data_IF_602083837834
#
_entry.id   IF_602083837834
#
_cell.length_a   1.000
_cell.length_b   1.000
_cell.length_c   1.000
_cell.angle_alpha   90.00
_cell.angle_beta   90.00
_cell.angle_gamma   90.00
#
_symmetry.space_group_name_H-M   'P 1'
#
loop_
_entity.id
_entity.type
_entity.pdbx_description
1 polymer ?
#
# COMPACT_ATOMS: atom_id res chain seq x y z
N UNK A 1 -20.49 -0.22 -26.95
CA UNK A 1 -20.82 -0.79 -25.39
C UNK A 1 -20.02 0.12 -24.97
N UNK A 2 -20.46 0.80 -23.86
CA UNK A 2 -19.89 1.56 -23.00
C UNK A 2 -19.55 0.96 -21.78
N UNK A 3 -18.10 1.01 -21.91
CA UNK A 3 -17.84 -0.14 -20.18
C UNK A 3 -17.95 0.99 -19.29
N UNK A 4 -19.00 0.57 -18.72
CA UNK A 4 -18.69 0.39 -16.50
C UNK A 4 -17.65 0.52 -16.13
N UNK A 5 -17.34 1.77 -15.59
CA UNK A 5 -16.38 2.53 -14.68
C UNK A 5 -16.54 1.11 -13.59
N UNK A 6 -15.92 0.01 -13.96
CA UNK A 6 -14.93 -1.45 -12.82
C UNK A 6 -14.69 -0.04 -11.69
N UNK A 7 -14.91 -0.95 -10.05
CA UNK A 7 -14.59 -0.21 -9.28
C UNK A 7 -12.86 -0.20 -9.25
N UNK A 8 -12.32 0.85 -8.73
CA UNK A 8 -10.88 0.66 -8.65
C UNK A 8 -10.04 -0.26 -8.03
N UNK A 9 -9.70 -0.78 -8.62
CA UNK A 9 -8.91 -2.20 -7.86
C UNK A 9 -8.01 -1.47 -7.43
N UNK A 10 -7.55 -0.97 -6.06
CA UNK A 10 -6.57 -0.38 -4.80
C UNK A 10 -5.34 -1.53 -4.41
N UNK A 11 -4.35 -1.00 -4.88
CA UNK A 11 -3.24 -1.62 -3.74
C UNK A 11 -2.91 -0.67 -2.40
N UNK A 12 -2.84 -1.41 -1.40
CA UNK A 12 -2.44 -0.67 -0.52
C UNK A 12 -1.08 -1.06 -0.05
N UNK A 13 -0.15 0.08 0.32
CA UNK A 13 1.22 -0.22 0.82
C UNK A 13 1.73 0.88 1.97
N UNK A 14 2.02 -0.40 2.71
CA UNK A 14 2.32 0.22 4.54
C UNK A 14 3.70 -0.02 4.52
N UNK A 15 4.35 0.98 5.47
CA UNK A 15 6.00 0.91 5.54
C UNK A 15 5.87 1.44 6.62
N UNK A 16 6.86 0.78 7.67
CA UNK A 16 7.17 1.70 8.91
C UNK A 16 9.24 1.34 9.41
N UNK A 17 9.59 2.02 9.43
CA UNK A 17 11.01 2.44 9.76
C UNK A 17 11.39 1.40 10.26
N UNK A 18 11.10 1.45 11.63
CA UNK A 18 11.39 0.71 12.76
C UNK A 18 10.45 0.05 13.52
N UNK A 19 10.80 -0.95 13.88
CA UNK A 19 9.69 -2.09 14.75
C UNK A 19 10.31 -3.06 15.39
N UNK A 20 11.39 -2.77 15.75
CA UNK A 20 12.53 -3.24 16.78
C UNK A 20 11.62 -4.68 17.40
N UNK A 21 10.45 -4.44 18.33
CA UNK A 21 9.97 -5.61 18.60
C UNK A 21 8.94 -6.33 18.03
N UNK A 22 8.66 -5.92 16.61
CA UNK A 22 7.72 -6.24 15.68
C UNK A 22 6.86 -7.02 16.03
N UNK A 23 6.55 -5.58 16.72
CA UNK A 23 4.68 -5.43 17.22
C UNK A 23 3.89 -4.96 16.11
N UNK A 24 4.05 -4.60 15.19
CA UNK A 24 2.96 -4.53 13.67
C UNK A 24 1.95 -3.40 14.20
N UNK A 25 2.09 -3.02 15.10
CA UNK A 25 0.95 -2.03 15.45
C UNK A 25 0.75 -0.67 14.60
N UNK A 26 2.08 -0.13 13.94
CA UNK A 26 2.04 0.63 13.17
C UNK A 26 1.35 0.17 11.84
N UNK A 27 1.75 -0.89 11.37
CA UNK A 27 1.42 -1.55 9.89
C UNK A 27 -0.02 -1.46 10.40
N UNK A 28 -0.45 -1.93 11.08
CA UNK A 28 -2.49 -2.24 11.21
C UNK A 28 -3.07 -0.98 11.58
N UNK A 29 -2.40 -0.44 12.23
CA UNK A 29 -3.11 1.40 11.80
C UNK A 29 -2.96 2.07 10.64
N UNK A 30 -1.98 1.57 9.77
CA UNK A 30 -2.24 2.92 8.50
C UNK A 30 -3.04 1.06 7.67
N UNK A 31 -3.22 -0.26 7.93
CA UNK A 31 -3.92 -0.92 7.72
C UNK A 31 -5.70 -0.26 7.41
N UNK A 32 -6.08 -0.09 9.17
CA UNK A 32 -7.53 0.24 9.48
C UNK A 32 -8.05 1.41 8.51
N UNK A 33 -6.52 2.65 8.95
CA UNK A 33 -7.03 3.65 8.14
C UNK A 33 -7.20 4.04 6.45
N UNK A 34 -6.59 2.86 5.87
CA UNK A 34 -6.68 3.18 4.66
C UNK A 34 -7.82 2.12 3.76
N UNK A 35 -8.41 1.27 4.66
CA UNK A 35 -9.57 0.08 4.39
C UNK A 35 -10.84 1.46 5.22
N UNK A 36 -10.61 2.09 5.98
CA UNK A 36 -11.91 3.15 6.08
C UNK A 36 -11.78 4.18 4.89
N UNK A 37 -10.60 4.51 3.85
CA UNK A 37 -10.43 5.16 3.17
C UNK A 37 -11.36 4.29 1.80
N UNK A 38 -10.99 3.08 1.44
CA UNK A 38 -11.65 2.45 0.65
C UNK A 38 -13.28 2.10 0.64
N UNK A 39 -13.64 2.16 1.81
CA UNK A 39 -15.04 1.93 2.12
C UNK A 39 -15.50 3.23 1.83
N UNK A 40 -15.41 4.79 2.26
CA UNK A 40 -15.75 5.67 1.73
C UNK A 40 -15.66 6.36 -0.09
N UNK A 41 -14.54 5.80 -0.65
CA UNK A 41 -13.93 5.94 -1.97
C UNK A 41 -14.92 4.62 -2.61
N UNK A 42 -15.66 4.12 -2.13
CA UNK A 42 -15.66 2.50 -3.13
C UNK A 42 -15.03 1.88 -3.69
N UNK A 43 -13.87 1.85 -3.28
CA UNK A 43 -12.49 1.58 -3.74
C UNK A 43 -12.79 -0.28 -3.55
N UNK A 44 -12.38 -1.03 -4.10
CA UNK A 44 -11.69 -2.36 -4.16
C UNK A 44 -10.23 -2.99 -3.44
N UNK A 45 -10.24 -3.22 -2.54
CA UNK A 45 -8.53 -3.68 -2.08
C UNK A 45 -8.29 -4.86 -2.78
N UNK A 46 -7.38 -4.75 -3.31
CA UNK A 46 -6.29 -5.95 -3.65
C UNK A 46 -5.65 -6.57 -3.22
N UNK A 47 -4.88 -5.95 -2.22
CA UNK A 47 -3.87 -6.12 -1.58
C UNK A 47 -3.40 -4.83 -0.35
N UNK A 48 -2.65 -5.77 0.57
CA UNK A 48 -2.22 -4.81 1.20
C UNK A 48 -0.12 -5.54 1.30
N UNK A 49 0.64 -4.38 0.65
CA UNK A 49 1.95 -4.79 0.62
C UNK A 49 2.50 -4.18 1.63
N UNK A 50 3.30 -4.87 2.54
CA UNK A 50 3.94 -3.98 3.99
C UNK A 50 5.48 -4.83 3.99
N UNK A 51 6.04 -3.50 4.02
CA UNK A 51 7.14 -3.18 4.32
C UNK A 51 7.44 -2.69 5.60
N UNK A 52 7.62 -4.06 6.92
CA UNK A 52 8.09 -3.20 8.30
C UNK A 52 9.28 -3.66 8.55
N UNK A 53 9.82 -2.99 9.61
CA UNK A 53 11.02 -2.40 9.70
C UNK A 53 12.41 -2.05 8.86
N UNK A 54 11.97 -1.53 7.57
CA UNK A 54 12.28 -0.86 6.48
C UNK A 54 12.35 0.59 6.23
N UNK A 55 13.35 1.14 6.27
CA UNK A 55 13.71 2.62 6.06
C UNK A 55 13.52 2.61 4.50
N UNK A 56 13.15 3.72 3.78
CA UNK A 56 13.45 4.52 2.23
C UNK A 56 14.95 5.12 2.06
N UNK A 57 15.71 5.23 2.91
CA UNK A 57 16.64 5.89 2.75
C UNK A 57 17.96 4.99 3.25
N UNK A 58 17.91 3.78 3.56
CA UNK A 58 19.32 2.89 4.04
C UNK A 58 19.54 1.90 2.98
N UNK A 59 19.13 2.08 1.52
CA UNK A 59 18.46 1.03 0.65
C UNK A 59 18.50 -0.55 1.47
N UNK A 60 17.71 -0.62 2.36
CA UNK A 60 17.34 -2.14 2.70
C UNK A 60 16.32 -2.06 1.67
N UNK A 61 16.00 -3.20 1.23
CA UNK A 61 15.36 -3.84 0.09
C UNK A 61 14.09 -3.83 0.28
N UNK A 62 13.18 -3.25 -0.43
CA UNK A 62 11.13 -2.94 -0.34
C UNK A 62 11.05 -4.16 -1.23
N UNK A 63 10.69 -5.28 -0.75
CA UNK A 63 10.49 -6.52 -1.46
C UNK A 63 8.60 -6.17 -2.13
N UNK A 64 7.81 -5.35 -1.20
CA UNK A 64 6.48 -5.31 -1.51
C UNK A 64 6.45 -4.16 -2.47
N UNK A 65 7.62 -3.05 -2.12
CA UNK A 65 7.25 -1.85 -3.05
C UNK A 65 7.55 -2.47 -4.42
N UNK A 66 8.23 -3.46 -4.44
CA UNK A 66 8.74 -4.55 -5.81
C UNK A 66 7.61 -5.19 -6.19
N UNK A 67 6.72 -5.96 -5.57
CA UNK A 67 5.32 -6.08 -5.73
C UNK A 67 4.47 -5.51 -6.05
N UNK A 68 4.13 -4.50 -5.74
CA UNK A 68 3.39 -3.39 -5.97
C UNK A 68 3.72 -2.88 -7.39
N UNK A 69 4.93 -2.45 -7.75
CA UNK A 69 4.86 -1.85 -8.83
C UNK A 69 4.82 -3.10 -10.16
N UNK A 70 4.87 -4.61 -9.54
CA UNK A 70 4.79 -5.23 -10.58
C UNK A 70 3.40 -5.65 -10.83
N UNK A 71 2.52 -5.39 -9.41
CA UNK A 71 0.94 -5.11 -9.75
C UNK A 71 0.10 -4.38 -10.42
N UNK A 72 0.71 -3.44 -10.43
CA UNK A 72 0.75 -1.92 -11.39
C UNK A 72 1.03 -2.14 -12.77
N UNK A 73 2.45 -2.82 -12.81
CA UNK A 73 2.88 -2.96 -14.43
C UNK A 73 2.11 -4.08 -14.87
N UNK A 74 1.21 -4.71 -14.27
CA UNK A 74 0.40 -5.86 -14.66
C UNK A 74 -1.44 -5.60 -14.87
N UNK A 75 -1.20 -4.48 -14.93
CA UNK A 75 -3.07 -3.49 -14.73
C UNK A 75 -4.04 -4.85 -13.60
N UNK A 76 -3.15 -5.26 -12.74
CA UNK A 76 -4.24 -5.57 -11.64
C UNK A 76 -4.49 -4.50 -10.61
N UNK A 77 -4.16 -3.33 -10.18
CA UNK A 77 -4.12 -1.97 -9.36
C UNK A 77 -4.03 -0.69 -10.33
N UNK A 78 -5.49 -0.47 -10.34
CA UNK A 78 -5.59 1.00 -11.10
C UNK A 78 -4.90 2.30 -10.08
N UNK A 79 -4.44 2.09 -8.68
CA UNK A 79 -4.30 2.91 -7.77
C UNK A 79 -3.88 2.36 -6.43
N UNK A 80 -2.73 3.66 -5.72
CA UNK A 80 -2.81 3.22 -4.98
C UNK A 80 -2.96 3.87 -3.46
N UNK A 81 -3.20 3.33 -2.20
CA UNK A 81 -3.28 4.44 -1.05
C UNK A 81 -2.09 3.96 -0.38
N UNK A 82 -1.42 4.72 0.06
CA UNK A 82 -0.88 5.20 0.96
C UNK A 82 -1.15 6.18 2.16
N UNK A 83 -0.68 5.84 3.14
CA UNK A 83 -1.05 6.45 4.42
C UNK A 83 -0.65 8.06 5.00
N UNK A 84 0.60 7.80 4.35
CA UNK A 84 1.88 9.49 3.78
C UNK A 84 2.46 8.90 3.00
N UNK A 85 2.19 10.58 2.13
CA UNK A 85 2.95 10.81 1.25
C UNK A 85 4.68 11.04 1.58
N UNK A 86 5.55 11.04 3.00
CA UNK A 86 6.28 10.96 3.15
C UNK A 86 6.85 9.43 3.54
N UNK A 87 5.84 8.56 3.27
CA UNK A 87 6.90 7.04 3.12
C UNK A 87 7.28 6.40 1.95
N UNK A 88 7.17 7.50 1.08
CA UNK A 88 8.05 6.77 -0.16
C UNK A 88 8.45 7.73 -1.14
N UNK A 89 9.16 8.40 -1.76
CA UNK A 89 9.65 8.98 -2.54
C UNK A 89 11.21 9.54 -2.69
N UNK A 90 11.63 9.12 -1.84
CA UNK A 90 13.13 9.04 -1.42
C UNK A 90 13.54 7.77 -1.42
#
# INVERSE_FOLDING_TARGET
>A
MVTTPTAKQQGCYCRISSDPQDKRAGVERQRADTTALYEVKEWMPVGFYVDNDRSASNGKQRPRWDDLLADITAGKIDAIAAWDQDRGWG
#
